data_IF_931773361874
#
_entry.id   IF_931773361874
#
_cell.length_a   1.000
_cell.length_b   1.000
_cell.length_c   1.000
_cell.angle_alpha   90.00
_cell.angle_beta   90.00
_cell.angle_gamma   90.00
#
_symmetry.space_group_name_H-M   'P 1'
#
loop_
_entity.id
_entity.type
_entity.pdbx_description
1 polymer ?
#
# COMPACT_ATOMS: atom_id res chain seq x y z
N UNK A 1 -24.92 -31.72 -8.67
CA UNK A 1 -25.21 -30.21 -8.50
C UNK A 1 -23.96 -29.44 -9.21
N UNK A 2 -24.55 -28.42 -10.55
CA UNK A 2 -23.30 -27.63 -10.68
C UNK A 2 -23.54 -26.24 -10.00
N UNK A 3 -22.24 -25.71 -9.70
CA UNK A 3 -22.36 -24.53 -9.47
C UNK A 3 -22.17 -23.59 -10.23
N UNK A 4 -23.33 -22.73 -10.72
CA UNK A 4 -23.04 -20.97 -11.15
C UNK A 4 -21.90 -20.32 -10.57
N UNK A 5 -21.65 -19.43 -11.68
CA UNK A 5 -20.42 -18.18 -11.67
C UNK A 5 -21.20 -17.41 -10.81
N UNK A 6 -20.81 -17.35 -9.28
CA UNK A 6 -21.14 -15.91 -8.80
C UNK A 6 -20.85 -14.82 -9.01
N UNK A 7 -21.15 -14.06 -8.77
CA UNK A 7 -20.77 -12.71 -9.50
C UNK A 7 -19.82 -11.40 -8.64
N UNK A 8 -18.99 -10.79 -9.00
CA UNK A 8 -18.27 -9.81 -8.54
C UNK A 8 -19.40 -8.99 -7.28
N UNK A 9 -18.99 -9.51 -6.18
CA UNK A 9 -19.20 -8.78 -5.10
C UNK A 9 -19.41 -6.92 -4.83
N UNK A 10 -20.31 -6.63 -4.40
CA UNK A 10 -20.33 -5.04 -4.63
C UNK A 10 -19.21 -4.43 -3.50
N UNK A 11 -18.54 -4.77 -2.71
CA UNK A 11 -17.41 -4.46 -1.96
C UNK A 11 -15.83 -4.35 -2.88
N UNK A 12 -15.94 -5.43 -4.55
CA UNK A 12 -15.24 -5.15 -5.02
C UNK A 12 -15.03 -3.66 -6.18
N UNK A 13 -16.34 -3.25 -6.41
CA UNK A 13 -16.55 -2.30 -7.01
C UNK A 13 -16.24 -0.70 -6.25
N UNK A 14 -16.71 -0.95 -4.86
CA UNK A 14 -16.44 0.15 -3.97
C UNK A 14 -14.86 0.13 -3.77
N UNK A 15 -14.03 -0.68 -3.70
CA UNK A 15 -12.44 -0.70 -3.76
C UNK A 15 -12.21 -0.20 -5.08
N UNK A 16 -12.25 -0.40 -6.07
CA UNK A 16 -12.09 0.16 -7.66
C UNK A 16 -12.31 2.12 -7.56
N UNK A 17 -13.78 2.14 -7.20
CA UNK A 17 -14.02 3.45 -6.74
C UNK A 17 -12.86 4.08 -5.89
N UNK A 18 -12.90 3.76 -5.20
CA UNK A 18 -11.72 4.40 -3.99
C UNK A 18 -10.37 4.37 -4.54
N UNK A 19 -9.94 3.54 -5.28
CA UNK A 19 -8.68 3.12 -6.16
C UNK A 19 -8.65 4.22 -7.31
N UNK A 20 -9.79 4.73 -7.77
CA UNK A 20 -9.79 5.94 -8.94
C UNK A 20 -9.73 7.22 -8.56
N UNK A 21 -10.79 7.32 -7.21
CA UNK A 21 -10.70 8.56 -6.41
C UNK A 21 -9.62 9.40 -5.71
N UNK A 22 -8.67 7.90 -5.55
CA UNK A 22 -7.24 7.92 -4.88
C UNK A 22 -6.47 8.75 -6.08
N UNK A 23 -6.04 8.11 -7.03
CA UNK A 23 -5.32 8.37 -8.05
C UNK A 23 -5.42 9.75 -8.83
N UNK A 24 -6.89 9.85 -8.91
CA UNK A 24 -7.79 11.43 -9.16
C UNK A 24 -6.91 12.35 -8.12
N UNK A 25 -6.72 12.47 -6.89
CA UNK A 25 -6.33 12.93 -6.00
C UNK A 25 -4.78 13.12 -5.65
N UNK A 26 -4.63 12.53 -5.95
CA UNK A 26 -2.80 11.87 -6.62
C UNK A 26 -2.86 12.65 -7.79
N UNK A 27 -3.10 12.36 -8.38
CA UNK A 27 -2.88 13.25 -10.07
C UNK A 27 -3.38 14.79 -9.52
N UNK A 28 -4.43 15.74 -8.92
CA UNK A 28 -4.88 16.64 -8.62
C UNK A 28 -3.68 17.39 -7.93
N UNK A 29 -2.68 16.67 -7.05
CA UNK A 29 -2.13 17.16 -6.10
C UNK A 29 -0.54 17.54 -6.91
N UNK A 30 -0.07 16.12 -7.57
CA UNK A 30 1.24 16.18 -8.66
C UNK A 30 0.92 17.68 -9.29
N UNK A 31 -0.09 17.71 -10.34
CA UNK A 31 -0.50 18.81 -10.92
C UNK A 31 -0.70 20.44 -10.37
N UNK A 32 -0.91 20.27 -9.44
CA UNK A 32 -0.45 21.45 -8.94
C UNK A 32 0.52 21.54 -8.56
N UNK A 33 1.83 20.86 -8.79
CA UNK A 33 3.38 21.20 -8.35
C UNK A 33 3.95 21.10 -9.68
N UNK A 34 3.21 21.37 -10.69
CA UNK A 34 4.01 21.44 -11.95
C UNK A 34 4.11 22.63 -12.55
N UNK A 35 4.28 23.75 -12.00
CA UNK A 35 5.10 24.91 -12.14
C UNK A 35 6.66 24.29 -12.27
N UNK A 36 6.96 23.92 -13.52
CA UNK A 36 8.55 24.05 -13.69
C UNK A 36 9.48 23.44 -13.04
N UNK A 37 9.29 22.12 -12.40
CA UNK A 37 10.17 21.73 -11.80
C UNK A 37 10.72 20.69 -12.21
N UNK A 38 12.14 20.88 -13.06
CA UNK A 38 13.13 19.57 -13.54
C UNK A 38 13.23 18.19 -12.52
N UNK A 39 12.79 17.37 -13.45
CA UNK A 39 12.42 16.25 -12.42
C UNK A 39 13.60 15.36 -12.23
N UNK A 40 15.14 15.69 -13.24
CA UNK A 40 16.48 15.18 -13.37
C UNK A 40 17.19 15.10 -12.22
N UNK A 41 16.96 16.01 -11.27
CA UNK A 41 18.62 16.17 -10.25
C UNK A 41 17.60 15.74 -8.36
N UNK A 42 17.64 14.51 -8.18
CA UNK A 42 16.84 14.48 -6.71
C UNK A 42 17.06 13.47 -6.31
N UNK A 43 18.17 13.61 -5.13
CA UNK A 43 18.44 13.37 -3.77
C UNK A 43 16.98 13.00 -3.07
N UNK A 44 16.05 13.87 -2.74
CA UNK A 44 14.84 13.15 -2.31
C UNK A 44 14.26 11.53 -3.08
N UNK A 45 14.34 11.44 -4.73
CA UNK A 45 13.62 10.44 -4.72
C UNK A 45 14.76 9.05 -4.68
N UNK A 46 15.66 9.02 -4.30
CA UNK A 46 16.73 8.30 -3.96
C UNK A 46 16.48 7.86 -2.63
N UNK A 47 16.23 8.75 -1.31
CA UNK A 47 16.21 8.79 -0.22
C UNK A 47 14.62 8.23 -0.12
N UNK A 48 13.66 8.25 -1.11
CA UNK A 48 12.15 7.54 -0.81
C UNK A 48 12.48 6.13 -1.01
N UNK A 49 12.58 5.84 -2.11
CA UNK A 49 12.94 4.67 -2.78
C UNK A 49 13.93 3.78 -2.85
N UNK A 50 15.66 4.07 -2.12
CA UNK A 50 16.50 3.90 -1.93
C UNK A 50 16.11 2.27 -1.27
N UNK A 51 15.99 2.31 0.26
CA UNK A 51 15.29 1.34 1.03
C UNK A 51 14.29 0.19 -0.18
N UNK A 52 13.75 0.31 -0.41
CA UNK A 52 13.10 -0.61 -1.61
C UNK A 52 13.57 -0.99 -3.01
N UNK A 53 14.96 -0.25 -3.69
CA UNK A 53 15.12 -0.74 -4.70
C UNK A 53 15.76 -2.21 -4.32
N UNK A 54 16.63 -3.23 -3.33
CA UNK A 54 17.56 -4.42 -3.13
C UNK A 54 16.60 -5.06 -3.05
N UNK A 55 15.21 -5.00 -2.48
CA UNK A 55 14.46 -6.32 -2.42
C UNK A 55 13.58 -6.17 -3.70
N UNK A 56 12.90 -5.30 -4.75
CA UNK A 56 12.67 -5.17 -5.95
C UNK A 56 13.12 -6.03 -6.81
N UNK A 57 14.69 -5.51 -7.22
CA UNK A 57 15.49 -5.86 -7.66
C UNK A 57 15.64 -7.06 -7.64
N UNK A 58 15.91 -7.62 -6.27
CA UNK A 58 16.23 -9.19 -6.41
C UNK A 58 14.99 -10.27 -6.67
N UNK A 59 13.66 -9.44 -6.20
CA UNK A 59 12.54 -10.49 -6.64
C UNK A 59 12.05 -10.08 -8.25
N UNK A 60 12.37 -9.34 -8.84
CA UNK A 60 12.11 -9.00 -10.27
C UNK A 60 13.13 -9.98 -10.94
N UNK A 61 14.59 -10.34 -10.85
CA UNK A 61 15.72 -10.95 -11.28
C UNK A 61 15.14 -12.63 -10.88
N UNK A 62 14.39 -12.69 -10.24
CA UNK A 62 14.08 -14.08 -9.62
C UNK A 62 12.66 -14.43 -10.33
N UNK A 63 12.26 -13.69 -10.93
CA UNK A 63 10.95 -13.60 -11.61
C UNK A 63 9.72 -14.02 -10.53
N UNK A 64 10.17 -13.23 -9.72
CA UNK A 64 9.02 -13.52 -8.32
C UNK A 64 8.24 -12.14 -8.34
N UNK A 65 6.93 -12.19 -7.97
CA UNK A 65 6.38 -10.94 -7.95
C UNK A 65 6.21 -10.49 -5.82
N UNK A 66 5.95 -9.22 -6.23
CA UNK A 66 5.78 -8.58 -4.89
C UNK A 66 4.51 -8.18 -5.01
N UNK A 67 3.98 -7.36 -3.39
CA UNK A 67 3.40 -6.54 -3.21
C UNK A 67 3.72 -4.96 -2.98
N UNK A 68 3.24 -4.33 -3.82
CA UNK A 68 3.46 -2.63 -3.49
C UNK A 68 2.42 -2.09 -2.57
N UNK A 69 2.73 -2.06 -1.04
CA UNK A 69 1.21 -0.55 -0.01
C UNK A 69 2.48 0.60 -0.43
N UNK A 70 1.30 1.56 -0.54
CA UNK A 70 0.72 2.83 -0.85
C UNK A 70 0.14 3.23 0.54
N UNK A 71 0.38 3.93 1.19
CA UNK A 71 -0.24 5.16 2.44
C UNK A 71 -0.76 6.00 1.34
N UNK A 72 -2.11 5.89 1.15
CA UNK A 72 -3.10 6.96 -0.56
C UNK A 72 -3.73 7.61 1.19
N UNK A 73 -4.44 7.90 2.09
CA UNK A 73 -5.24 8.49 2.60
C UNK A 73 -4.48 8.17 4.43
N UNK A 74 -4.21 9.81 5.27
CA UNK A 74 -4.57 9.73 6.60
C UNK A 74 -5.31 9.94 7.46
N UNK A 75 -5.96 9.91 8.44
CA UNK A 75 -6.60 10.91 9.62
C UNK A 75 -5.95 11.16 10.66
N UNK A 76 -6.17 11.82 11.51
CA UNK A 76 -5.60 12.31 12.61
C UNK A 76 -4.08 11.98 12.62
N UNK A 77 -3.25 11.75 13.70
CA UNK A 77 -2.10 11.71 13.86
C UNK A 77 -1.25 10.12 13.44
N UNK A 78 -0.38 10.00 12.71
CA UNK A 78 -0.31 8.87 11.93
C UNK A 78 1.49 9.17 11.96
N UNK A 79 2.17 8.25 11.68
CA UNK A 79 3.53 7.86 11.70
C UNK A 79 3.97 7.96 10.62
N UNK A 80 3.54 7.94 9.27
CA UNK A 80 3.92 8.05 7.87
C UNK A 80 2.48 8.89 7.55
N UNK A 81 3.11 9.90 6.56
CA UNK A 81 2.29 10.61 5.52
C UNK A 81 1.99 10.31 4.12
N UNK A 82 0.50 10.12 3.47
CA UNK A 82 0.61 9.78 2.07
C UNK A 82 1.29 10.11 1.00
N UNK A 83 1.32 8.90 0.42
CA UNK A 83 2.64 8.78 -0.36
C UNK A 83 3.71 8.05 0.10
N UNK A 84 3.97 7.44 1.70
CA UNK A 84 4.59 6.28 2.00
C UNK A 84 4.03 4.91 1.32
N UNK A 85 5.61 4.13 0.58
CA UNK A 85 5.49 3.04 0.01
C UNK A 85 6.29 2.26 0.99
N UNK A 86 5.89 1.13 0.71
CA UNK A 86 6.42 -0.37 1.59
C UNK A 86 6.15 -1.49 0.30
N UNK A 87 6.74 -2.37 0.16
CA UNK A 87 6.93 -3.88 -0.80
C UNK A 87 7.13 -4.99 0.20
N UNK A 88 6.55 -5.84 -0.01
CA UNK A 88 6.19 -7.11 0.43
C UNK A 88 6.52 -8.16 -0.24
N UNK A 89 7.40 -9.32 0.20
CA UNK A 89 7.56 -10.33 -0.81
C UNK A 89 6.47 -11.54 -0.28
N UNK A 90 6.65 -12.75 -1.35
CA UNK A 90 5.73 -13.69 -1.52
C UNK A 90 5.98 -14.56 -0.10
N UNK A 91 7.16 -14.69 0.52
CA UNK A 91 7.94 -15.05 1.72
C UNK A 91 7.52 -14.18 2.82
N UNK A 92 7.47 -13.29 2.85
CA UNK A 92 6.88 -11.83 3.87
C UNK A 92 7.89 -11.19 4.40
N UNK A 93 9.42 -10.84 3.97
CA UNK A 93 10.27 -10.26 3.47
C UNK A 93 9.61 -9.19 3.06
N UNK A 94 10.00 -7.57 3.86
CA UNK A 94 9.73 -6.50 3.36
C UNK A 94 10.24 -5.22 3.32
N UNK A 95 10.50 -4.49 2.42
CA UNK A 95 11.40 -3.32 2.52
C UNK A 95 10.10 -2.17 2.72
N UNK A 96 10.75 -0.84 3.33
CA UNK A 96 10.16 0.51 3.94
C UNK A 96 8.92 -0.03 5.02
N UNK A 97 8.90 1.08 5.90
CA UNK A 97 8.24 0.68 6.70
C UNK A 97 6.65 2.29 6.99
N UNK A 98 5.58 1.35 7.39
CA UNK A 98 4.18 2.60 7.67
C UNK A 98 4.07 2.63 8.69
N UNK A 99 4.27 2.35 9.96
CA UNK A 99 3.69 2.26 11.26
C UNK A 99 4.71 1.88 12.51
N UNK A 100 5.44 0.28 11.75
CA UNK A 100 7.28 -0.09 12.82
C UNK A 100 6.09 -1.30 13.87
N UNK A 101 5.28 -1.72 13.46
CA UNK A 101 4.74 -2.60 14.67
C UNK A 101 3.22 -3.69 13.90
N UNK A 102 2.51 -4.23 14.86
CA UNK A 102 1.50 -5.19 14.18
C UNK A 102 0.39 -4.99 12.96
N UNK A 103 1.15 -3.63 12.79
CA UNK A 103 -0.01 -3.12 11.52
C UNK A 103 0.76 -4.25 10.00
N UNK A 104 2.30 -4.13 10.16
CA UNK A 104 2.98 -5.12 9.44
C UNK A 104 3.06 -6.37 9.20
N UNK A 105 2.29 -6.92 10.33
CA UNK A 105 2.35 -8.13 10.51
C UNK A 105 0.74 -8.15 9.30
N UNK A 106 -0.63 -7.88 9.76
CA UNK A 106 -1.44 -8.32 8.98
C UNK A 106 -1.20 -7.78 7.53
N UNK A 107 -0.62 -6.31 7.52
CA UNK A 107 -0.51 -6.24 5.89
C UNK A 107 0.51 -7.06 5.20
N UNK A 108 1.17 -8.32 5.45
CA UNK A 108 1.60 -9.24 4.91
C UNK A 108 1.03 -10.54 4.00
N UNK A 109 -0.73 -10.65 5.31
CA UNK A 109 -1.19 -11.60 4.76
C UNK A 109 -2.05 -10.82 3.49
N UNK A 110 -2.57 -9.56 3.64
CA UNK A 110 -3.25 -9.06 3.10
C UNK A 110 -2.21 -9.07 0.78
N UNK A 111 -1.12 -9.18 1.15
CA UNK A 111 0.18 -8.98 0.53
C UNK A 111 -0.05 -9.82 -0.21
N UNK A 112 0.23 -11.33 0.58
CA UNK A 112 0.40 -12.08 0.08
C UNK A 112 -1.04 -13.09 -1.08
N UNK A 113 -2.60 -12.27 -0.42
CA UNK A 113 -3.57 -12.37 -1.71
C UNK A 113 -3.60 -11.80 -2.41
N UNK A 114 -2.53 -10.08 -2.74
CA UNK A 114 -2.57 -10.24 -3.66
C UNK A 114 -1.82 -10.39 -4.59
N UNK A 115 -0.44 -10.75 -4.12
CA UNK A 115 0.55 -11.35 -4.85
C UNK A 115 -0.14 -12.55 -5.73
N UNK A 116 -0.90 -13.55 -4.69
CA UNK A 116 -1.71 -14.89 -6.03
C UNK A 116 -2.23 -14.29 -6.21
N UNK A 117 -3.93 -13.35 -6.49
CA UNK A 117 -4.73 -13.09 -7.14
C UNK A 117 -4.41 -12.09 -8.38
N UNK A 118 -3.70 -11.58 -8.13
CA UNK A 118 -3.24 -10.37 -8.81
C UNK A 118 -4.32 -9.17 -8.91
N UNK A 119 -5.00 -9.22 -7.95
CA UNK A 119 -6.39 -8.38 -7.97
C UNK A 119 -5.91 -7.32 -6.90
N UNK A 120 -6.11 -5.70 -7.07
CA UNK A 120 -5.32 -4.97 -6.10
C UNK A 120 -6.42 -4.98 -4.41
N UNK A 121 -5.78 -4.41 -3.43
CA UNK A 121 -6.28 -4.38 -2.60
C UNK A 121 -6.72 -3.03 -1.46
N UNK A 122 -7.43 -2.61 -1.02
CA UNK A 122 -7.60 -1.85 -0.49
C UNK A 122 -7.52 -1.79 1.49
N UNK A 123 -6.93 -1.21 1.88
CA UNK A 123 -6.29 -2.05 3.72
C UNK A 123 -7.22 -0.68 4.17
N UNK A 124 -7.88 -0.53 5.33
CA UNK A 124 -7.88 0.56 6.03
C UNK A 124 -7.68 0.27 7.59
N UNK A 125 -7.00 0.64 8.25
CA UNK A 125 -6.33 0.66 10.43
C UNK A 125 -7.43 1.73 10.50
N UNK A 126 -7.73 2.05 11.83
CA UNK A 126 -8.48 2.76 12.32
C UNK A 126 -8.32 3.05 13.98
N UNK A 127 -6.86 3.26 14.39
CA UNK A 127 -6.24 3.22 15.72
C UNK A 127 -7.17 4.30 16.64
N UNK A 128 -8.14 4.69 16.10
CA UNK A 128 -9.19 5.65 17.10
C UNK A 128 -10.04 5.53 18.15
N UNK A 129 -10.15 4.06 17.78
CA UNK A 129 -11.70 2.79 18.16
C UNK A 129 -10.94 1.80 19.35
N UNK A 130 -11.62 1.81 20.43
CA UNK A 130 -11.30 0.76 21.51
C UNK A 130 -11.20 -0.11 20.90
N UNK A 131 -11.42 -0.97 19.94
CA UNK A 131 -11.90 -2.29 19.71
C UNK A 131 -10.03 -2.60 18.78
N UNK A 132 -9.83 -1.51 17.86
CA UNK A 132 -8.38 -1.87 17.79
C UNK A 132 -7.17 -1.29 18.65
N UNK A 133 -7.50 -1.03 19.46
CA UNK A 133 -6.73 -0.77 21.23
C UNK A 133 -6.24 -2.11 21.68
N UNK A 134 -7.62 -2.75 21.53
CA UNK A 134 -7.47 -4.14 22.00
C UNK A 134 -6.15 -5.07 21.30
N UNK A 135 -5.99 -4.96 19.82
CA UNK A 135 -5.10 -5.68 18.79
C UNK A 135 -3.56 -5.39 19.10
N UNK A 136 -3.09 -4.48 20.67
CA UNK A 136 -1.72 -3.97 20.81
C UNK A 136 -1.67 -3.34 19.49
N UNK A 137 -2.02 -2.52 18.77
CA UNK A 137 -1.65 -1.17 17.74
C UNK A 137 -2.11 -0.07 18.88
N UNK A 138 -2.19 -0.04 19.82
CA UNK A 138 -2.02 1.38 20.63
C UNK A 138 -1.11 1.95 20.61
N UNK A 139 -0.29 2.32 20.14
CA UNK A 139 1.47 2.81 20.19
C UNK A 139 0.77 4.15 19.76
N UNK A 140 0.67 5.01 20.28
CA UNK A 140 0.42 6.74 20.87
C UNK A 140 0.15 7.40 19.70
N UNK A 141 -0.72 6.80 18.47
CA UNK A 141 -0.53 7.32 17.27
C UNK A 141 -2.53 7.11 17.07
N UNK A 142 -3.34 8.42 17.16
CA UNK A 142 -4.48 8.77 17.13
C UNK A 142 -4.53 9.07 15.93
N UNK A 143 -4.65 8.05 15.11
CA UNK A 143 -4.61 7.98 13.68
C UNK A 143 -5.58 7.18 12.83
N UNK A 144 -5.94 7.63 11.78
CA UNK A 144 -6.51 6.23 10.87
C UNK A 144 -5.52 6.27 9.40
N UNK A 145 -5.36 5.33 8.45
CA UNK A 145 -4.66 4.77 7.57
C UNK A 145 -5.05 3.96 6.72
N UNK A 146 -5.36 4.48 5.41
CA UNK A 146 -5.96 3.87 3.96
C UNK A 146 -4.50 3.30 2.88
N UNK A 147 -4.41 2.20 3.19
CA UNK A 147 -2.90 1.80 2.27
C UNK A 147 -3.72 0.65 1.15
N UNK A 148 -3.55 1.13 -0.05
CA UNK A 148 -3.26 0.43 -1.18
C UNK A 148 -2.74 -0.47 -2.00
N UNK A 149 -2.72 -1.95 -1.53
CA UNK A 149 -2.07 -2.71 -2.17
C UNK A 149 -2.19 -3.35 -3.46
N UNK A 150 -0.98 -3.23 -4.17
CA UNK A 150 -0.85 -3.23 -5.96
C UNK A 150 0.05 -4.64 -6.05
N UNK A 151 -0.21 -5.63 -6.98
CA UNK A 151 0.81 -6.81 -7.63
C UNK A 151 1.89 -5.97 -8.47
N UNK A 152 3.11 -6.25 -7.61
CA UNK A 152 4.27 -5.56 -8.47
C UNK A 152 5.34 -7.27 -9.18
N UNK A 153 4.87 -7.31 -10.06
CA UNK A 153 5.32 -8.51 -10.97
C UNK A 153 6.45 -8.00 -11.86
N UNK A 154 7.64 -9.08 -12.69
CA UNK A 154 7.96 -8.78 -13.65
C UNK A 154 7.37 -7.98 -14.97
N UNK A 155 5.96 -8.42 -14.74
CA UNK A 155 5.52 -8.07 -16.44
C UNK A 155 4.74 -6.34 -16.15
N UNK A 156 4.78 -5.70 -14.61
CA UNK A 156 4.35 -4.25 -14.52
C UNK A 156 5.44 -3.76 -13.84
#
# INVERSE_FOLDING_TARGET
MRAGPGGASSAGARAVSAILLTISIIRARADRGRNGARWHNRPHVEAFLGPLLPLFARERAAGRALALGLLVHTAGSTYRKPGALMLIAADGEYAGLLSGGCLESDLREHARTVILSGEPRAVHYDLRTPDELLWGLGLGCEGAMHILLLRAGPEN
#
